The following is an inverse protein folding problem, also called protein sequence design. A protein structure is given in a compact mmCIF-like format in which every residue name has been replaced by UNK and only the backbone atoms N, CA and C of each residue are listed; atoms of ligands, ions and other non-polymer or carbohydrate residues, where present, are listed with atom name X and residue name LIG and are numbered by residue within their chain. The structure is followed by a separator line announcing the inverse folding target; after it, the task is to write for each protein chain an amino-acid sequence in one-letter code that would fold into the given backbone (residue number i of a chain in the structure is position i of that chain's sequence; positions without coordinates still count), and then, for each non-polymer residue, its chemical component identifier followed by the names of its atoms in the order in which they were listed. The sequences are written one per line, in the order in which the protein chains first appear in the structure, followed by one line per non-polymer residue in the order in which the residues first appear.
data_IF_393406585030
#
_entry.id   IF_393406585030
#
_cell.length_a   1.000
_cell.length_b   1.000
_cell.length_c   1.000
_cell.angle_alpha   90.00
_cell.angle_beta   90.00
_cell.angle_gamma   90.00
#
_symmetry.space_group_name_H-M   'P 1'
#
loop_
_entity.id
_entity.type
_entity.pdbx_description
1 polymer ?
#
# COMPACT_ATOMS: atom_id res chain seq x y z
N UNK A 1 14.25 12.94 -6.90
CA UNK A 1 13.81 14.02 -7.72
C UNK A 1 13.40 12.91 -8.85
N UNK A 2 14.37 11.98 -8.95
CA UNK A 2 14.59 11.16 -10.37
C UNK A 2 13.76 10.11 -10.33
N UNK A 3 13.08 9.53 -8.98
CA UNK A 3 12.55 8.29 -9.14
C UNK A 3 10.39 9.12 -9.79
N UNK A 4 9.90 9.97 -9.31
CA UNK A 4 8.42 10.62 -9.45
C UNK A 4 8.81 10.84 -10.47
N UNK A 5 9.62 11.48 -11.66
CA UNK A 5 9.74 11.91 -12.97
C UNK A 5 9.39 10.34 -14.04
N UNK A 6 10.69 9.55 -13.46
CA UNK A 6 10.77 8.37 -14.36
C UNK A 6 9.30 7.85 -13.95
N UNK A 7 8.68 7.39 -12.98
CA UNK A 7 7.43 6.60 -13.04
C UNK A 7 6.12 7.27 -13.51
N UNK A 8 6.26 8.96 -13.47
CA UNK A 8 5.57 9.87 -14.19
C UNK A 8 5.71 9.44 -15.65
N UNK A 9 6.69 9.08 -16.11
CA UNK A 9 7.28 9.02 -17.90
C UNK A 9 6.72 7.23 -18.21
N UNK A 10 6.88 6.31 -17.41
CA UNK A 10 6.43 4.71 -17.34
C UNK A 10 5.04 5.39 -17.27
N UNK A 11 3.87 5.47 -16.81
CA UNK A 11 2.58 5.86 -16.61
C UNK A 11 1.69 6.38 -18.07
N UNK A 12 2.82 7.15 -18.84
CA UNK A 12 2.21 7.84 -19.68
C UNK A 12 2.83 6.72 -20.99
N UNK A 13 3.50 5.65 -20.59
CA UNK A 13 4.46 4.81 -21.72
C UNK A 13 2.60 4.13 -22.13
N UNK A 14 3.05 4.22 -23.77
CA UNK A 14 1.86 3.14 -24.44
C UNK A 14 2.72 1.82 -24.65
N UNK A 15 2.18 0.93 -23.80
CA UNK A 15 2.33 -0.56 -23.98
C UNK A 15 1.07 -1.28 -24.34
N UNK A 16 -0.23 -0.74 -25.25
CA UNK A 16 -1.57 -1.31 -25.15
C UNK A 16 -1.18 -2.62 -26.20
N UNK A 17 0.23 -2.23 -27.24
CA UNK A 17 0.19 -3.25 -28.02
C UNK A 17 0.88 -4.94 -27.91
N UNK A 18 1.15 -4.72 -26.57
CA UNK A 18 1.56 -5.82 -25.40
C UNK A 18 0.98 -6.10 -23.96
N UNK A 19 -0.44 -5.68 -24.81
CA UNK A 19 -1.73 -6.27 -24.05
C UNK A 19 -1.55 -5.72 -22.50
N UNK A 20 -0.96 -4.81 -22.18
CA UNK A 20 -0.58 -3.74 -20.75
C UNK A 20 -1.27 -2.86 -20.95
N UNK A 21 -2.68 -2.85 -20.48
CA UNK A 21 -3.10 -1.74 -20.02
C UNK A 21 -2.76 -0.16 -19.05
N UNK A 22 -2.37 -0.81 -18.18
CA UNK A 22 -1.66 0.12 -17.03
C UNK A 22 -0.06 0.19 -16.82
N UNK A 23 1.17 1.03 -17.33
CA UNK A 23 2.09 1.07 -17.41
C UNK A 23 2.98 0.66 -15.84
N UNK A 24 1.98 1.63 -14.90
CA UNK A 24 2.80 1.50 -13.36
C UNK A 24 2.74 -0.11 -12.97
N UNK A 25 0.79 -1.01 -13.20
CA UNK A 25 1.06 -2.21 -12.54
C UNK A 25 1.49 -3.03 -12.43
N UNK A 26 3.15 -2.86 -14.01
CA UNK A 26 4.06 -4.17 -14.02
C UNK A 26 5.17 -3.45 -13.10
N UNK A 27 5.45 -2.18 -12.59
CA UNK A 27 6.74 -1.91 -11.48
C UNK A 27 6.34 -2.33 -10.35
N UNK A 28 7.11 -3.13 -9.72
CA UNK A 28 6.96 -4.09 -8.42
C UNK A 28 8.01 -3.04 -7.28
N UNK A 29 9.21 -2.44 -7.84
CA UNK A 29 10.09 -2.12 -7.11
C UNK A 29 10.55 -0.94 -7.52
N UNK A 30 10.98 0.13 -7.64
CA UNK A 30 11.67 1.29 -8.08
C UNK A 30 13.08 1.98 -7.23
N UNK A 31 13.80 1.96 -7.21
CA UNK A 31 14.98 2.51 -6.35
C UNK A 31 16.04 3.06 -6.96
N UNK A 32 16.49 4.82 -6.22
CA UNK A 32 17.68 5.43 -7.03
C UNK A 32 18.70 5.15 -6.19
N UNK A 33 19.92 5.05 -6.70
CA UNK A 33 20.63 4.71 -5.41
C UNK A 33 22.60 5.60 -6.81
N UNK A 34 23.28 6.18 -6.19
CA UNK A 34 24.28 6.59 -7.12
C UNK A 34 24.59 6.51 -8.69
N UNK A 35 23.28 6.50 -8.81
CA UNK A 35 23.41 6.83 -10.57
C UNK A 35 22.83 6.29 -11.17
N UNK A 36 22.57 4.89 -10.43
CA UNK A 36 21.74 3.56 -10.65
C UNK A 36 20.07 3.72 -10.57
N UNK A 37 19.22 2.99 -11.52
CA UNK A 37 17.72 2.99 -10.95
C UNK A 37 17.61 1.30 -11.22
N UNK A 38 17.29 1.12 -9.83
CA UNK A 38 17.09 -0.69 -10.16
C UNK A 38 15.35 -0.86 -10.03
N UNK A 39 15.21 -1.15 -11.49
CA UNK A 39 13.76 -1.49 -11.44
C UNK A 39 13.39 -2.68 -11.07
N UNK A 40 12.17 -3.46 -10.60
CA UNK A 40 11.65 -4.94 -10.41
C UNK A 40 10.06 -4.71 -11.44
N UNK A 41 10.47 -5.40 -12.74
CA UNK A 41 8.99 -5.42 -13.16
C UNK A 41 8.20 -6.91 -13.44
N UNK A 42 7.55 -7.12 -13.20
CA UNK A 42 6.64 -8.17 -13.51
C UNK A 42 5.71 -8.26 -14.90
N UNK A 43 5.92 -8.72 -15.94
CA UNK A 43 5.36 -8.40 -17.18
C UNK A 43 4.97 -9.67 -17.55
N UNK A 44 4.58 -10.49 -18.76
CA UNK A 44 4.96 -11.66 -19.46
C UNK A 44 6.18 -12.24 -20.07
N UNK A 45 6.79 -13.53 -20.22
CA UNK A 45 7.38 -13.79 -20.46
C UNK A 45 7.86 -13.50 -21.88
N UNK A 46 6.88 -13.39 -22.79
CA UNK A 46 6.95 -12.64 -24.63
C UNK A 46 7.24 -11.75 -24.46
N UNK A 47 7.05 -10.57 -23.88
CA UNK A 47 7.24 -9.00 -23.55
C UNK A 47 8.10 -8.17 -22.98
N UNK A 48 9.06 -9.43 -22.43
CA UNK A 48 10.25 -8.38 -21.53
C UNK A 48 10.92 -7.85 -22.04
N UNK A 49 11.84 -8.51 -23.02
CA UNK A 49 13.12 -7.68 -24.42
C UNK A 49 11.79 -6.28 -24.61
N UNK A 50 10.91 -6.30 -25.55
CA UNK A 50 10.16 -5.05 -25.68
C UNK A 50 9.87 -4.05 -24.74
N UNK A 51 9.61 -4.51 -23.37
CA UNK A 51 9.09 -3.51 -22.17
C UNK A 51 10.38 -3.04 -21.68
N UNK A 52 11.82 -4.16 -21.87
CA UNK A 52 12.83 -3.28 -21.23
C UNK A 52 13.35 -2.17 -21.98
N UNK A 53 13.88 -2.58 -23.40
CA UNK A 53 13.65 -1.81 -23.82
C UNK A 53 13.26 -0.43 -24.07
N UNK A 54 11.94 -0.02 -24.10
CA UNK A 54 11.16 0.97 -23.90
C UNK A 54 11.52 1.83 -22.78
N UNK A 55 11.62 1.32 -21.20
CA UNK A 55 12.00 1.30 -20.02
C UNK A 55 13.12 2.14 -19.88
N UNK A 56 14.63 1.49 -20.75
CA UNK A 56 15.46 1.88 -20.93
C UNK A 56 15.74 2.99 -21.44
N UNK A 57 14.74 3.10 -22.98
CA UNK A 57 14.57 4.25 -23.75
C UNK A 57 14.10 5.88 -22.37
N UNK A 58 13.29 5.82 -22.06
CA UNK A 58 12.79 6.58 -21.11
C UNK A 58 13.42 6.85 -20.40
N UNK A 59 14.40 6.12 -19.23
CA UNK A 59 15.51 6.46 -18.69
C UNK A 59 16.55 7.51 -19.41
N UNK A 60 17.00 6.53 -20.04
CA UNK A 60 17.88 7.44 -20.86
C UNK A 60 17.64 8.98 -21.40
N UNK A 61 16.52 9.09 -21.71
CA UNK A 61 15.80 10.21 -22.38
C UNK A 61 15.23 11.11 -21.00
N UNK A 62 15.34 10.83 -19.57
CA UNK A 62 15.02 11.21 -18.32
C UNK A 62 16.44 12.04 -18.19
N UNK A 63 17.62 11.19 -17.77
CA UNK A 63 19.21 11.76 -17.33
C UNK A 63 20.11 10.32 -17.82
N UNK A 64 20.44 11.02 -18.55
CA UNK A 64 21.70 10.08 -19.49
C UNK A 64 22.73 9.34 -18.45
N UNK A 65 22.51 10.14 -17.19
CA UNK A 65 23.63 9.52 -16.34
C UNK A 65 23.39 8.43 -15.73
N UNK A 66 22.17 8.17 -15.34
CA UNK A 66 20.90 7.22 -15.03
C UNK A 66 21.76 5.83 -15.63
N UNK A 67 22.05 4.99 -14.74
CA UNK A 67 22.49 3.25 -15.51
C UNK A 67 20.78 2.85 -15.00
N UNK A 68 20.08 1.86 -15.83
CA UNK A 68 18.98 1.10 -15.59
C UNK A 68 19.32 -0.09 -15.40
N UNK A 69 19.31 -0.66 -14.12
CA UNK A 69 19.04 -2.27 -13.84
C UNK A 69 17.71 -3.00 -13.44
N UNK A 70 17.00 -3.29 -14.30
CA UNK A 70 16.06 -3.78 -14.71
C UNK A 70 15.71 -5.48 -14.30
N UNK A 71 15.33 -5.81 -13.16
CA UNK A 71 15.25 -7.47 -12.67
C UNK A 71 13.67 -7.79 -13.00
N UNK A 72 13.64 -8.85 -13.87
CA UNK A 72 12.05 -9.25 -14.14
C UNK A 72 11.85 -10.43 -12.96
N UNK A 73 10.56 -10.20 -12.26
CA UNK A 73 10.43 -10.60 -11.23
C UNK A 73 8.98 -11.45 -11.46
N UNK A 74 8.65 -12.86 -11.31
CA UNK A 74 7.22 -14.01 -11.51
C UNK A 74 6.26 -12.96 -11.18
N UNK A 75 5.59 -12.88 -12.22
CA UNK A 75 3.95 -12.15 -11.97
C UNK A 75 3.50 -13.02 -10.83
N UNK A 76 3.27 -12.35 -9.85
CA UNK A 76 2.37 -12.85 -8.23
C UNK A 76 1.14 -13.24 -9.08
N UNK A 77 0.71 -14.65 -9.26
CA UNK A 77 -0.78 -14.75 -9.85
C UNK A 77 -1.62 -13.74 -8.98
N UNK A 78 -2.69 -13.01 -10.03
CA UNK A 78 -3.60 -12.55 -9.67
C UNK A 78 -4.21 -13.46 -8.65
N UNK A 79 -4.53 -12.96 -7.57
CA UNK A 79 -5.49 -13.64 -6.46
C UNK A 79 -6.78 -13.76 -7.02
N UNK A 80 -7.54 -14.94 -6.72
CA UNK A 80 -8.20 -14.93 -7.43
C UNK A 80 -9.23 -14.54 -5.94
N UNK A 81 -10.50 -13.64 -5.78
CA UNK A 81 -11.12 -13.13 -4.77
C UNK A 81 -11.90 -14.23 -4.58
N UNK A 82 -12.00 -15.70 -4.99
CA UNK A 82 -12.73 -16.44 -3.86
C UNK A 82 -11.88 -17.62 -3.87
N UNK A 83 -10.78 -17.71 -3.71
CA UNK A 83 -9.39 -18.64 -3.27
C UNK A 83 -9.10 -18.39 -1.77
N UNK A 84 -9.92 -19.09 -1.27
CA UNK A 84 -9.76 -19.77 0.53
C UNK A 84 -8.40 -19.62 0.59
N UNK A 85 -8.04 -18.41 1.80
CA UNK A 85 -6.52 -17.79 1.75
C UNK A 85 -5.99 -19.19 2.51
N UNK A 86 -5.19 -19.97 2.27
CA UNK A 86 -4.30 -20.47 2.89
C UNK A 86 -3.74 -19.88 3.96
N UNK A 87 -4.08 -20.16 5.60
CA UNK A 87 -3.67 -19.43 6.42
C UNK A 87 -1.65 -19.89 6.45
N UNK A 88 -1.26 -19.38 6.05
CA UNK A 88 0.04 -19.22 6.47
C UNK A 88 0.51 -18.21 6.91
N UNK A 89 1.34 -17.95 8.10
CA UNK A 89 1.71 -17.29 8.99
C UNK A 89 2.36 -16.49 7.88
N UNK A 90 1.40 -15.37 7.04
CA UNK A 90 2.60 -14.05 6.70
C UNK A 90 3.01 -12.82 7.11
N UNK A 91 4.27 -12.63 7.62
CA UNK A 91 4.40 -11.79 8.67
C UNK A 91 4.44 -10.77 7.85
N UNK A 92 4.49 -9.70 8.90
CA UNK A 92 4.29 -8.23 8.10
C UNK A 92 5.46 -7.89 8.00
N UNK A 93 5.84 -7.10 7.07
CA UNK A 93 7.50 -7.21 6.88
C UNK A 93 7.80 -5.72 7.57
N UNK A 94 9.11 -5.62 8.53
CA UNK A 94 9.35 -4.44 8.58
C UNK A 94 8.48 -4.16 10.21
N UNK A 95 7.48 -4.75 10.30
CA UNK A 95 6.73 -5.03 11.76
C UNK A 95 7.27 -6.03 12.73
N UNK A 96 8.09 -5.63 14.23
CA UNK A 96 8.64 -6.49 14.95
C UNK A 96 7.46 -7.19 16.02
N UNK A 97 6.92 -6.82 16.34
CA UNK A 97 5.44 -6.71 16.90
C UNK A 97 4.66 -6.91 16.97
N UNK A 98 3.31 -7.42 17.08
CA UNK A 98 1.62 -6.86 17.07
C UNK A 98 1.15 -7.33 17.73
N UNK A 99 0.56 -5.99 18.37
CA UNK A 99 -0.50 -6.18 19.49
C UNK A 99 -1.87 -6.38 18.99
N UNK A 100 -2.85 -7.40 18.91
CA UNK A 100 -4.33 -7.55 19.26
C UNK A 100 -5.02 -6.71 20.26
N UNK A 101 -5.64 -5.75 19.82
CA UNK A 101 -6.65 -5.34 20.98
C UNK A 101 -8.22 -5.49 20.81
N UNK A 102 -8.55 -6.08 21.10
CA UNK A 102 -9.92 -7.16 21.16
C UNK A 102 -10.75 -6.59 22.62
N UNK A 103 -12.20 -6.93 21.92
CA UNK A 103 -13.18 -6.69 23.18
C UNK A 103 -14.29 -7.48 22.65
N UNK A 104 -15.10 -8.49 23.64
CA UNK A 104 -16.18 -8.81 23.54
C UNK A 104 -17.64 -8.48 23.19
N UNK A 105 -17.44 -7.04 23.55
CA UNK A 105 -19.32 -6.11 23.85
C UNK A 105 -18.36 -4.57 23.09
N UNK A 106 -19.28 -4.35 22.14
CA UNK A 106 -19.48 -2.47 21.85
C UNK A 106 -19.13 -1.70 23.13
N UNK A 107 -18.89 -0.35 22.63
CA UNK A 107 -18.33 0.49 23.89
C UNK A 107 -17.70 0.57 25.18
N UNK A 108 -16.94 -0.39 24.90
CA UNK A 108 -15.94 -0.95 26.08
C UNK A 108 -14.32 0.32 26.17
N UNK A 109 -14.65 0.48 25.37
CA UNK A 109 -13.05 1.45 25.16
C UNK A 109 -12.59 1.02 24.11
N UNK A 110 -12.77 -0.37 23.63
CA UNK A 110 -11.08 -0.89 23.15
C UNK A 110 -10.52 0.11 21.98
N UNK A 111 -11.08 0.75 20.96
CA UNK A 111 -10.33 1.84 20.36
C UNK A 111 -9.52 3.17 21.16
N UNK A 112 -10.38 3.54 22.50
CA UNK A 112 -9.64 4.64 23.18
C UNK A 112 -8.73 4.03 23.90
N UNK A 113 -8.84 2.76 24.33
CA UNK A 113 -6.94 2.05 24.92
C UNK A 113 -6.29 1.66 23.74
N UNK A 114 -6.55 1.36 22.65
CA UNK A 114 -5.52 0.82 21.44
C UNK A 114 -4.85 2.21 20.68
N UNK A 115 -5.88 3.46 20.79
CA UNK A 115 -4.97 4.63 20.35
C UNK A 115 -4.16 5.52 21.29
N UNK A 116 -4.37 5.25 22.65
CA UNK A 116 -4.01 5.92 23.74
C UNK A 116 -2.54 5.16 24.02
N UNK A 117 -2.16 3.64 23.78
CA UNK A 117 -1.90 2.44 23.85
C UNK A 117 -0.55 3.12 22.39
N UNK A 118 -0.72 3.17 21.75
CA UNK A 118 -0.26 3.78 20.05
C UNK A 118 0.42 4.84 20.41
N UNK A 119 0.01 6.14 20.99
CA UNK A 119 0.75 7.61 21.16
C UNK A 119 1.53 7.22 22.14
N UNK A 120 1.29 6.46 23.32
CA UNK A 120 2.17 6.22 23.92
C UNK A 120 3.45 5.53 24.18
N UNK A 121 3.34 4.71 23.12
CA UNK A 121 4.46 3.93 22.48
C UNK A 121 5.54 4.66 21.10
N UNK A 122 4.57 6.22 21.00
CA UNK A 122 5.15 6.39 20.09
C UNK A 122 5.36 7.76 20.82
N UNK A 123 5.39 8.05 21.72
CA UNK A 123 5.72 9.26 22.92
C UNK A 123 7.07 8.60 23.64
N UNK A 124 7.56 7.31 23.30
CA UNK A 124 9.24 6.51 24.19
C UNK A 124 9.52 6.65 22.50
N UNK A 125 9.23 7.18 21.87
CA UNK A 125 10.28 7.43 20.91
C UNK A 125 10.24 5.68 19.77
N UNK A 126 9.10 4.90 20.10
CA UNK A 126 9.16 3.80 18.97
C UNK A 126 8.39 3.84 17.77
N UNK A 127 8.63 3.28 16.93
CA UNK A 127 8.37 3.12 15.22
C UNK A 127 6.53 2.83 15.53
N UNK A 128 5.50 3.50 15.87
CA UNK A 128 4.41 3.03 15.93
C UNK A 128 3.20 2.66 15.01
N UNK A 129 3.00 2.02 13.72
CA UNK A 129 1.27 2.34 13.33
C UNK A 129 0.40 1.34 13.62
N UNK A 130 -0.63 1.84 13.70
CA UNK A 130 -2.54 1.75 14.34
C UNK A 130 -3.30 1.18 13.07
N UNK A 131 -3.99 0.20 13.44
CA UNK A 131 -4.34 -0.54 12.30
C UNK A 131 -5.72 -0.56 12.61
N UNK A 132 -6.81 0.15 12.77
CA UNK A 132 -8.38 0.04 13.14
C UNK A 132 -9.15 -0.68 12.09
N UNK A 133 -9.50 -2.01 12.21
CA UNK A 133 -9.98 -3.23 11.66
C UNK A 133 -11.50 -2.89 12.26
N UNK A 134 -12.18 -1.83 13.32
CA UNK A 134 -13.58 -1.98 13.08
C UNK A 134 -14.28 -0.87 11.99
N UNK A 135 -15.54 -2.11 11.33
CA UNK A 135 -15.86 -1.50 10.44
C UNK A 135 -17.37 -0.66 10.86
N UNK A 136 -17.97 -1.17 11.87
CA UNK A 136 -19.39 -0.67 12.23
C UNK A 136 -19.55 0.91 13.50
N UNK A 137 -17.86 0.79 13.73
CA UNK A 137 -17.75 2.16 14.58
C UNK A 137 -16.23 2.30 14.58
N UNK A 138 -15.91 2.78 13.89
CA UNK A 138 -14.63 3.33 13.42
C UNK A 138 -14.49 4.48 14.42
N UNK A 139 -13.96 4.71 15.17
CA UNK A 139 -13.77 5.64 16.22
C UNK A 139 -12.61 6.42 16.12
N UNK A 140 -11.17 5.66 15.53
CA UNK A 140 -9.99 5.60 15.69
C UNK A 140 -9.47 7.44 15.14
N UNK A 141 -10.24 7.91 13.76
CA UNK A 141 -10.15 8.55 13.02
C UNK A 141 -10.51 9.99 13.75
N UNK A 142 -11.81 9.94 14.77
CA UNK A 142 -12.47 10.68 15.20
C UNK A 142 -11.36 11.27 16.55
N UNK A 143 -11.00 10.08 17.14
CA UNK A 143 -9.88 10.41 18.15
C UNK A 143 -8.72 10.85 18.07
N UNK A 144 -8.06 10.67 16.85
CA UNK A 144 -7.24 11.48 16.25
C UNK A 144 -6.88 13.24 15.49
N UNK A 145 -8.34 12.74 15.46
CA UNK A 145 -8.74 14.67 14.82
C UNK A 145 -8.61 14.33 13.56
N UNK A 146 -8.47 13.43 12.89
CA UNK A 146 -8.28 12.85 11.24
C UNK A 146 -9.53 12.85 10.30
N UNK A 147 -10.56 13.01 11.08
CA UNK A 147 -12.06 12.83 10.58
C UNK A 147 -12.03 13.75 9.16
N UNK A 148 -12.74 12.60 8.46
CA UNK A 148 -12.86 13.40 6.80
C UNK A 148 -11.40 13.48 5.84
N UNK A 149 -10.69 12.71 6.57
CA UNK A 149 -9.22 12.47 5.73
C UNK A 149 -9.19 11.44 4.65
N UNK A 150 -8.89 11.40 3.41
CA UNK A 150 -8.94 10.34 2.73
C UNK A 150 -7.91 9.76 2.40
N UNK A 151 -7.96 7.96 2.19
CA UNK A 151 -6.41 7.51 1.93
C UNK A 151 -6.00 7.93 0.45
N UNK A 152 -4.78 7.87 0.42
CA UNK A 152 -3.88 7.87 -0.59
C UNK A 152 -3.16 6.93 -1.34
N UNK A 153 -2.93 6.10 -2.89
CA UNK A 153 -2.00 5.66 -2.60
C UNK A 153 -0.55 6.56 -3.30
N UNK A 154 0.74 5.73 -2.96
CA UNK A 154 1.83 6.10 -3.68
C UNK A 154 1.76 5.46 -4.96
N UNK A 155 3.01 6.05 -5.84
CA UNK A 155 3.57 5.65 -7.03
C UNK A 155 3.38 4.51 -7.21
N UNK A 156 3.42 3.31 -6.25
CA UNK A 156 3.00 1.73 -6.56
C UNK A 156 2.21 0.94 -5.91
N UNK A 157 0.95 1.94 -6.20
CA UNK A 157 -0.31 1.64 -5.15
C UNK A 157 -0.97 1.15 -4.15
N UNK A 158 0.61 1.38 -3.29
CA UNK A 158 0.51 0.84 -1.67
C UNK A 158 -0.29 2.27 -1.06
N UNK A 159 -0.89 1.91 -0.15
CA UNK A 159 -1.39 3.06 0.61
C UNK A 159 -0.71 3.63 1.52
N UNK A 160 -0.70 4.94 1.63
CA UNK A 160 0.30 6.16 2.44
C UNK A 160 -0.33 5.97 3.41
N UNK A 161 0.18 6.14 5.03
CA UNK A 161 -0.70 5.88 6.03
C UNK A 161 -1.01 7.24 6.46
N UNK A 162 -1.79 7.42 7.12
CA UNK A 162 -2.40 8.95 7.68
C UNK A 162 -1.60 9.04 8.68
N UNK A 163 -0.53 10.51 9.04
CA UNK A 163 -0.11 10.14 10.17
C UNK A 163 -0.32 11.71 10.97
N UNK A 164 -0.24 10.91 12.56
CA UNK A 164 -0.95 12.73 13.82
C UNK A 164 -0.40 11.90 14.69
N UNK A 165 0.09 12.96 15.78
CA UNK A 165 0.98 12.16 17.19
C UNK A 165 1.91 11.38 16.89
N UNK A 166 2.79 11.63 16.03
CA UNK A 166 3.69 10.79 15.84
C UNK A 166 3.43 9.54 15.50
N UNK A 167 2.52 8.73 14.79
CA UNK A 167 1.93 7.66 14.80
C UNK A 167 1.24 7.85 13.70
N UNK A 168 1.67 6.49 12.81
CA UNK A 168 0.86 6.09 11.31
C UNK A 168 -0.18 5.29 11.50
N UNK A 169 -1.13 5.35 10.94
CA UNK A 169 -3.00 5.09 11.02
C UNK A 169 -3.01 4.83 9.55
N UNK A 170 -4.30 3.59 10.18
CA UNK A 170 -4.91 3.48 8.65
C UNK A 170 -6.53 2.87 9.58
N UNK A 171 -7.09 3.51 8.99
CA UNK A 171 -8.92 2.53 9.52
C UNK A 171 -9.98 2.74 8.27
N UNK A 172 -10.59 1.80 8.63
CA UNK A 172 -11.40 1.53 8.03
C UNK A 172 -12.77 2.81 7.53
N UNK A 173 -12.30 3.42 8.56
CA UNK A 173 -13.28 4.29 8.51
C UNK A 173 -12.85 5.59 7.40
N UNK A 174 -11.58 6.01 6.87
CA UNK A 174 -10.84 6.35 6.31
C UNK A 174 -11.75 5.62 4.69
N UNK A 175 -12.57 4.54 4.70
CA UNK A 175 -13.37 4.13 3.19
C UNK A 175 -14.66 4.62 3.25
N UNK A 176 -15.37 5.12 4.03
CA UNK A 176 -16.71 5.37 4.12
C UNK A 176 -16.50 7.12 3.32
N UNK A 177 -17.54 7.15 2.39
CA UNK A 177 -17.81 8.32 1.85
C UNK A 177 -18.10 9.76 3.18
N UNK A 178 -18.57 9.28 3.88
CA UNK A 178 -18.96 10.11 4.53
C UNK A 178 -19.42 9.19 5.90
N UNK A 179 -19.64 9.68 7.32
CA UNK A 179 -20.30 8.46 8.46
C UNK A 179 -21.62 7.97 8.83
N UNK A 180 -22.57 8.56 7.54
CA UNK A 180 -23.89 8.51 7.99
C UNK A 180 -24.15 7.82 6.49
N UNK A 181 -22.78 7.69 6.24
CA UNK A 181 -23.14 6.67 4.58
C UNK A 181 -23.29 4.91 4.79
N UNK A 182 -24.45 4.22 5.04
CA UNK A 182 -24.26 3.02 5.36
C UNK A 182 -24.11 2.17 3.81
N UNK A 183 -22.98 2.09 4.17
CA UNK A 183 -22.10 0.53 3.06
C UNK A 183 -22.49 -0.78 4.03
N UNK A 184 -22.59 -1.58 2.29
CA UNK A 184 -22.72 -2.84 3.05
C UNK A 184 -21.75 -3.47 2.33
N UNK A 185 -20.87 -3.46 3.36
CA UNK A 185 -19.42 -4.55 2.70
C UNK A 185 -20.22 -6.38 3.29
N UNK A 186 -19.58 -6.91 2.14
CA UNK A 186 -19.55 -8.18 2.23
C UNK A 186 -18.01 -8.80 2.75
N UNK A 187 -18.53 -10.21 3.32
CA UNK A 187 -17.33 -11.05 3.68
C UNK A 187 -16.08 -10.58 3.06
N UNK A 188 -15.85 -11.22 1.81
CA UNK A 188 -14.86 -10.73 0.43
C UNK A 188 -14.59 -9.72 0.28
N UNK A 189 -14.89 -8.62 0.36
CA UNK A 189 -14.27 -7.68 0.52
C UNK A 189 -13.89 -6.48 1.52
N UNK A 190 -14.38 -7.18 2.61
CA UNK A 190 -13.77 -6.97 4.21
C UNK A 190 -12.15 -7.58 4.13
N UNK A 191 -12.07 -8.89 3.92
CA UNK A 191 -11.12 -9.59 3.90
C UNK A 191 -9.53 -9.07 2.89
N UNK A 192 -10.32 -8.60 1.43
CA UNK A 192 -9.57 -7.68 0.86
C UNK A 192 -9.23 -6.48 1.15
N UNK A 193 -9.84 -5.66 1.78
CA UNK A 193 -9.48 -4.27 2.52
C UNK A 193 -8.83 -4.56 4.21
N UNK A 194 -8.68 -5.88 4.71
CA UNK A 194 -7.83 -5.86 5.74
C UNK A 194 -6.54 -6.57 5.52
N UNK A 195 -6.41 -7.35 4.06
CA UNK A 195 -5.29 -7.56 3.21
C UNK A 195 -4.47 -6.60 2.82
N UNK A 196 -4.71 -5.69 2.13
CA UNK A 196 -4.28 -4.38 1.85
C UNK A 196 -4.07 -3.96 2.79
N UNK A 197 -4.54 -3.46 3.92
CA UNK A 197 -3.84 -2.58 5.29
C UNK A 197 -3.25 -3.33 5.89
N UNK A 198 -2.82 -4.57 5.90
CA UNK A 198 -1.86 -5.05 6.70
C UNK A 198 -0.57 -5.28 5.57
N UNK A 199 -0.64 -5.50 4.05
CA UNK A 199 0.23 -5.56 3.21
C UNK A 199 0.85 -4.74 2.18
N UNK A 200 -0.04 -3.93 2.04
CA UNK A 200 0.19 -3.20 0.67
C UNK A 200 0.23 -1.64 0.95
N UNK A 201 0.88 -1.13 2.30
CA UNK A 201 1.06 0.14 3.01
C UNK A 201 2.12 0.34 2.98
N UNK A 202 2.39 1.51 2.37
CA UNK A 202 4.13 2.25 2.47
C UNK A 202 5.00 2.47 3.64
#
# INVERSE_FOLDING_TARGET
MAVKEILEKIKNLDLKDLNIQEPTSIVKDLKVSEGVINLKLAVPDEVKEQVKSRIENIIKQTDQNLRPNIEFVKEEPKKNPFEQPVISKRSIKGIKRIIPVASGKGGVGKSTVATNLAIALGKLGKSVGLLDADIYGPSVPTMLGTKGARLSANVFNKIIPIENHGIKMISMGFLLPSEDTPVIWRGPILMQALNQFLFDVD
#
